data_IF_691140633497
#
_entry.id   IF_691140633497
#
_cell.length_a   1.000
_cell.length_b   1.000
_cell.length_c   1.000
_cell.angle_alpha   90.00
_cell.angle_beta   90.00
_cell.angle_gamma   90.00
#
_symmetry.space_group_name_H-M   'P 1'
#
loop_
_entity.id
_entity.type
_entity.pdbx_description
1 polymer ?
#
# COMPACT_ATOMS: atom_id res chain seq x y z
N UNK A 1 18.21 48.08 32.88
CA UNK A 1 17.19 46.87 31.91
C UNK A 1 18.43 45.69 32.01
N UNK A 2 17.56 44.61 32.07
CA UNK A 2 18.19 43.26 32.29
C UNK A 2 17.60 41.97 30.74
N UNK A 3 18.98 42.32 30.22
CA UNK A 3 18.48 41.34 28.54
C UNK A 3 18.82 40.16 29.06
N UNK A 4 17.46 39.37 29.55
CA UNK A 4 17.27 37.61 29.19
C UNK A 4 17.56 37.58 28.02
N UNK A 5 19.14 36.87 27.66
CA UNK A 5 19.24 35.74 26.61
C UNK A 5 18.43 34.30 26.78
N UNK A 6 17.56 34.15 26.04
CA UNK A 6 17.01 33.10 25.36
C UNK A 6 17.87 31.85 24.95
N UNK A 7 18.38 31.02 25.89
CA UNK A 7 19.14 29.52 25.10
C UNK A 7 18.29 29.08 24.70
N UNK A 8 17.85 29.08 23.73
CA UNK A 8 17.23 28.05 22.75
C UNK A 8 18.16 26.70 22.52
N UNK A 9 18.26 25.60 23.25
CA UNK A 9 18.47 24.66 22.99
C UNK A 9 17.77 24.04 21.87
N UNK A 10 18.48 24.30 20.52
CA UNK A 10 18.61 23.63 19.76
C UNK A 10 18.52 21.89 19.62
N UNK A 11 17.75 21.63 20.05
CA UNK A 11 18.29 19.71 20.14
C UNK A 11 18.40 18.91 18.78
N UNK A 12 19.26 19.26 18.25
CA UNK A 12 19.60 18.44 17.24
C UNK A 12 19.37 16.80 16.82
N UNK A 13 17.64 16.54 16.30
CA UNK A 13 17.67 15.41 16.59
C UNK A 13 18.71 14.38 15.37
N UNK A 14 19.50 13.69 15.48
CA UNK A 14 20.09 13.31 14.43
C UNK A 14 19.34 12.38 13.42
N UNK A 15 19.09 13.33 12.14
CA UNK A 15 18.60 13.23 10.90
C UNK A 15 18.85 11.80 10.33
N UNK A 16 19.58 10.81 11.15
CA UNK A 16 19.95 9.37 10.66
C UNK A 16 19.48 8.51 11.51
N UNK A 17 18.68 9.17 12.66
CA UNK A 17 17.81 7.96 13.58
C UNK A 17 16.40 7.76 13.18
N UNK A 18 15.87 8.84 12.31
CA UNK A 18 14.72 8.91 11.43
C UNK A 18 14.12 7.79 10.23
N UNK A 19 15.68 7.93 9.85
CA UNK A 19 15.65 7.10 8.77
C UNK A 19 15.36 5.33 9.00
N UNK A 20 16.44 5.04 9.63
CA UNK A 20 16.39 3.82 10.56
C UNK A 20 15.39 3.31 11.05
N UNK A 21 14.65 4.31 11.87
CA UNK A 21 13.29 3.77 11.91
C UNK A 21 12.12 3.75 11.11
N UNK A 22 11.92 4.87 10.38
CA UNK A 22 11.48 4.51 9.19
C UNK A 22 11.48 3.23 8.47
N UNK A 23 12.71 2.95 7.93
CA UNK A 23 12.80 1.42 7.31
C UNK A 23 12.27 0.32 8.75
N UNK A 24 12.67 0.40 10.08
CA UNK A 24 12.88 -0.56 10.28
C UNK A 24 11.22 -0.73 10.59
N UNK A 25 9.97 -0.32 10.88
CA UNK A 25 8.75 0.13 10.61
C UNK A 25 8.33 -1.08 9.93
N UNK A 26 8.55 -0.15 7.95
CA UNK A 26 8.57 -0.79 7.17
C UNK A 26 8.53 -2.02 6.65
N UNK A 27 9.84 -2.74 7.54
CA UNK A 27 10.42 -3.87 7.26
C UNK A 27 9.33 -4.95 7.86
N UNK A 28 9.40 -4.52 9.37
CA UNK A 28 8.07 -5.45 10.26
C UNK A 28 6.63 -5.67 9.98
N UNK A 29 6.46 -4.40 9.01
CA UNK A 29 5.03 -4.76 8.49
C UNK A 29 5.03 -5.73 7.57
N UNK A 30 5.89 -5.48 6.82
CA UNK A 30 6.42 -6.35 5.92
C UNK A 30 6.07 -7.94 5.96
N UNK A 31 7.10 -8.22 6.96
CA UNK A 31 7.11 -9.61 7.53
C UNK A 31 5.59 -10.03 8.41
N UNK A 32 4.68 -8.80 8.84
CA UNK A 32 3.82 -9.57 9.16
C UNK A 32 2.80 -9.65 8.72
N UNK A 33 2.78 -8.98 7.09
CA UNK A 33 1.70 -9.14 6.18
C UNK A 33 2.03 -10.64 5.39
N UNK A 34 3.58 -10.89 5.29
CA UNK A 34 4.06 -12.55 4.92
C UNK A 34 3.49 -13.38 5.82
N UNK A 35 3.04 -13.29 7.11
CA UNK A 35 2.66 -14.03 8.28
C UNK A 35 1.68 -14.40 8.10
N UNK A 36 0.68 -13.46 7.67
CA UNK A 36 -0.85 -13.30 7.88
C UNK A 36 -1.15 -14.10 6.31
N UNK A 37 -0.18 -13.26 5.11
CA UNK A 37 -0.33 -14.15 3.93
C UNK A 37 0.00 -16.05 3.21
N UNK A 38 0.68 -16.47 4.48
CA UNK A 38 0.69 -17.89 5.28
C UNK A 38 -0.30 -18.57 5.16
N UNK A 39 -1.54 -17.88 6.29
CA UNK A 39 -2.47 -18.45 7.03
C UNK A 39 -3.69 -17.85 6.38
N UNK A 40 -4.05 -17.01 5.86
CA UNK A 40 -4.77 -16.11 5.03
C UNK A 40 -4.45 -16.12 3.50
N UNK A 41 -4.56 -17.27 3.11
CA UNK A 41 -3.89 -17.70 1.92
C UNK A 41 -4.96 -18.01 0.31
N UNK A 42 -6.04 -17.58 0.56
CA UNK A 42 -7.27 -17.51 -0.36
C UNK A 42 -8.32 -15.96 -0.49
N UNK A 43 -8.70 -15.89 -1.38
CA UNK A 43 -9.27 -14.85 -1.75
C UNK A 43 -10.40 -13.95 -0.60
N UNK A 44 -10.86 -14.92 0.37
CA UNK A 44 -11.80 -14.80 1.29
C UNK A 44 -10.60 -13.60 2.73
N UNK A 45 -9.28 -14.25 2.89
CA UNK A 45 -8.37 -13.55 3.21
C UNK A 45 -7.58 -12.14 3.23
N UNK A 46 -8.66 -11.85 1.42
CA UNK A 46 -8.23 -10.71 1.32
C UNK A 46 -8.63 -8.96 1.74
N UNK A 47 -9.68 -8.55 2.58
CA UNK A 47 -9.70 -7.92 3.30
C UNK A 47 -8.68 -7.68 4.65
N UNK A 48 -9.22 -8.83 5.61
CA UNK A 48 -8.15 -9.68 6.68
C UNK A 48 -6.39 -8.70 6.58
N UNK A 49 -6.04 -9.50 5.07
CA UNK A 49 -4.32 -9.28 4.80
C UNK A 49 -4.29 -8.08 4.62
N UNK A 50 -5.48 -7.06 4.02
CA UNK A 50 -4.86 -5.52 4.05
C UNK A 50 -5.36 -4.73 4.95
N UNK A 51 -5.94 -5.09 5.94
CA UNK A 51 -6.73 -4.81 7.19
C UNK A 51 -4.91 -4.56 8.03
N UNK A 52 -4.58 -5.68 8.48
CA UNK A 52 -3.38 -6.12 8.97
C UNK A 52 -2.49 -5.36 8.75
N UNK A 53 -2.03 -5.24 7.61
CA UNK A 53 -0.63 -3.90 7.13
C UNK A 53 -1.38 -2.68 6.57
N UNK A 54 -2.55 -2.16 7.13
CA UNK A 54 -3.05 -0.67 7.41
C UNK A 54 -2.69 -0.32 8.89
N UNK A 55 -3.18 -1.05 9.38
CA UNK A 55 -2.84 -1.22 10.85
C UNK A 55 -1.32 -1.23 11.51
N UNK A 56 -0.77 -1.67 10.57
CA UNK A 56 0.77 -1.93 10.76
C UNK A 56 1.52 -0.67 10.23
N UNK A 57 1.34 -0.24 9.26
CA UNK A 57 1.95 0.86 8.59
C UNK A 57 0.90 2.56 9.98
N UNK A 58 -0.16 2.33 10.43
CA UNK A 58 -0.40 3.61 11.35
C UNK A 58 0.14 3.40 12.60
N UNK A 59 0.89 2.39 13.13
CA UNK A 59 1.49 2.33 14.64
C UNK A 59 2.45 3.64 15.17
N UNK A 60 3.11 4.15 13.86
CA UNK A 60 3.99 5.03 14.23
C UNK A 60 3.39 6.38 13.19
N UNK A 61 2.68 7.51 13.29
CA UNK A 61 2.06 8.48 12.52
C UNK A 61 3.76 9.33 12.49
N UNK A 62 4.23 9.70 13.73
CA UNK A 62 5.16 10.52 13.11
C UNK A 62 6.51 10.39 12.07
N UNK A 63 6.73 9.01 11.94
CA UNK A 63 7.72 8.86 10.96
C UNK A 63 7.25 9.13 9.51
N UNK A 64 8.10 9.31 8.70
CA UNK A 64 7.86 10.05 7.71
C UNK A 64 8.82 9.76 6.38
N UNK A 65 8.77 9.39 4.97
CA UNK A 65 10.14 8.97 4.57
C UNK A 65 9.63 8.44 3.02
N UNK A 66 10.47 8.54 2.38
CA UNK A 66 9.79 8.22 0.59
C UNK A 66 9.11 7.24 0.12
N UNK A 67 10.21 5.89 1.31
CA UNK A 67 9.14 4.36 1.01
C UNK A 67 8.17 4.19 1.99
N UNK A 68 7.96 4.98 3.30
CA UNK A 68 6.94 4.55 3.88
C UNK A 68 5.78 5.45 3.61
N UNK A 69 5.60 6.64 3.03
CA UNK A 69 4.85 7.40 2.90
C UNK A 69 4.11 6.91 1.36
N UNK A 70 5.23 6.23 0.26
CA UNK A 70 4.76 5.59 -0.64
C UNK A 70 4.01 4.27 0.01
N UNK A 71 4.25 3.46 0.63
CA UNK A 71 3.54 2.53 0.85
C UNK A 71 2.05 3.03 1.75
N UNK A 72 2.12 3.72 2.29
CA UNK A 72 1.23 3.98 3.32
C UNK A 72 0.15 4.79 2.08
N UNK A 73 0.57 5.42 1.61
CA UNK A 73 -0.44 6.01 0.53
C UNK A 73 -0.78 4.63 -0.93
N UNK A 74 -0.04 3.82 -0.73
CA UNK A 74 -0.41 2.71 -2.16
C UNK A 74 -1.33 1.66 -1.39
N UNK A 75 -1.17 1.99 0.46
CA UNK A 75 -2.67 0.52 1.15
C UNK A 75 -3.30 1.40 1.27
N UNK A 76 -3.81 2.80 1.50
CA UNK A 76 -4.65 3.91 1.62
C UNK A 76 -5.79 3.92 0.47
N UNK A 77 -4.75 3.91 -0.91
CA UNK A 77 -5.38 3.76 -2.15
C UNK A 77 -6.33 2.54 -2.19
N UNK A 78 -5.83 1.60 -2.03
CA UNK A 78 -5.97 -0.02 -2.06
C UNK A 78 -7.62 -0.24 -0.69
N UNK A 79 -7.37 0.57 0.23
CA UNK A 79 -8.86 0.22 0.95
C UNK A 79 -9.86 1.14 0.29
N UNK A 80 -9.32 2.68 -0.05
CA UNK A 80 -10.49 3.82 -1.07
C UNK A 80 -11.06 2.33 -1.85
N UNK A 81 -10.52 2.12 -2.45
CA UNK A 81 -11.05 1.28 -3.71
C UNK A 81 -11.56 0.08 -3.29
N UNK A 82 -11.14 -0.99 -2.46
CA UNK A 82 -12.50 -2.01 -2.42
C UNK A 82 -12.95 -1.70 -0.91
N UNK A 83 -13.07 -0.60 -0.46
CA UNK A 83 -14.58 -0.02 -0.08
C UNK A 83 -15.60 0.41 -0.70
N UNK A 84 -14.68 1.04 -2.09
CA UNK A 84 -15.69 2.09 -3.16
C UNK A 84 -16.46 0.56 -3.67
N UNK A 85 -15.99 -0.27 -4.09
CA UNK A 85 -16.59 -1.76 -4.65
C UNK A 85 -17.29 -2.35 -4.13
N UNK A 86 -17.08 -2.08 -2.70
CA UNK A 86 -18.12 -2.77 -1.52
C UNK A 86 -17.30 -4.15 -1.50
N UNK A 87 -16.03 -4.36 -1.75
CA UNK A 87 -15.71 -5.78 -1.97
C UNK A 87 -15.22 -5.66 -0.27
N UNK A 88 -14.83 -4.93 0.60
CA UNK A 88 -14.17 -4.83 1.82
C UNK A 88 -15.19 -3.80 2.56
N UNK A 89 -16.57 -3.77 2.98
CA UNK A 89 -17.75 -2.72 3.34
C UNK A 89 -16.81 -2.19 4.41
N UNK A 90 -16.16 -3.00 5.48
CA UNK A 90 -16.03 -2.44 6.39
C UNK A 90 -13.83 -2.15 7.42
N UNK A 91 -13.39 -2.05 5.73
CA UNK A 91 -12.31 -2.19 5.55
C UNK A 91 -12.20 -0.62 7.02
N UNK A 92 -11.25 -0.89 7.74
CA UNK A 92 -10.85 0.86 8.40
C UNK A 92 -9.62 1.66 7.93
N UNK A 93 -9.52 2.65 7.47
CA UNK A 93 -8.22 3.23 6.60
C UNK A 93 -8.36 4.66 6.98
N UNK A 94 -9.17 5.01 7.48
CA UNK A 94 -9.27 6.74 7.90
C UNK A 94 -8.32 7.21 9.03
N UNK A 95 -7.68 6.69 9.58
CA UNK A 95 -6.37 7.22 10.26
C UNK A 95 -5.04 6.93 9.47
N UNK A 96 -4.69 5.86 8.72
CA UNK A 96 -4.03 6.05 7.37
C UNK A 96 -4.21 6.97 6.60
N UNK A 97 -4.98 6.69 6.51
CA UNK A 97 -5.51 8.09 5.64
C UNK A 97 -5.26 9.74 6.09
N UNK A 98 -5.69 9.58 7.25
CA UNK A 98 -5.34 11.00 7.55
C UNK A 98 -3.37 11.37 8.23
N UNK A 99 -3.02 10.39 8.23
CA UNK A 99 -1.29 10.21 8.11
C UNK A 99 -0.93 10.53 6.73
N UNK A 100 -1.60 9.64 5.33
CA UNK A 100 -1.05 9.85 4.47
C UNK A 100 -1.14 11.27 3.75
N UNK A 101 -2.12 12.02 3.85
CA UNK A 101 -2.87 12.91 3.38
C UNK A 101 -2.48 14.04 3.54
N UNK A 102 -1.58 14.39 4.55
CA UNK A 102 -0.32 15.19 5.25
C UNK A 102 1.16 15.53 4.47
N UNK A 103 1.12 14.02 3.67
CA UNK A 103 2.74 13.97 3.01
C UNK A 103 2.62 15.08 1.68
N UNK A 104 3.93 15.18 1.37
CA UNK A 104 4.04 15.80 -0.22
C UNK A 104 3.93 14.87 -0.87
N UNK A 105 4.04 13.51 -0.62
CA UNK A 105 3.85 11.96 -1.83
C UNK A 105 2.48 11.90 -1.84
N UNK A 106 1.51 12.32 -0.84
CA UNK A 106 -0.10 12.31 -1.68
C UNK A 106 -0.57 13.31 -2.04
N UNK A 107 0.17 15.14 -1.94
CA UNK A 107 -0.31 15.95 -2.54
C UNK A 107 0.12 16.02 -4.10
N UNK A 108 1.00 14.78 -4.60
CA UNK A 108 1.68 15.04 -6.01
C UNK A 108 0.48 13.65 -6.61
N UNK A 109 0.12 12.65 -5.97
CA UNK A 109 -0.60 11.43 -6.24
C UNK A 109 -2.02 11.80 -5.25
N UNK A 110 -2.79 11.85 -6.50
CA UNK A 110 -4.24 12.13 -5.87
C UNK A 110 -5.53 10.94 -7.10
N UNK A 111 -4.95 10.05 -6.93
CA UNK A 111 -5.89 9.19 -7.97
C UNK A 111 -7.05 8.54 -7.92
N UNK A 112 -7.46 8.05 -6.39
CA UNK A 112 -9.06 7.93 -5.97
C UNK A 112 -9.83 8.81 -5.24
N UNK A 113 -8.36 9.64 -4.52
CA UNK A 113 -9.38 10.62 -3.85
C UNK A 113 -10.07 11.51 -4.70
N UNK A 114 -9.72 11.78 -5.97
CA UNK A 114 -10.73 12.48 -6.87
C UNK A 114 -12.03 12.13 -7.75
N UNK A 115 -12.43 10.59 -7.85
CA UNK A 115 -13.30 9.76 -8.42
C UNK A 115 -14.39 10.14 -7.22
N UNK A 116 -15.55 11.45 -7.57
CA UNK A 116 -16.76 11.06 -6.58
C UNK A 116 -17.51 9.79 -7.12
N UNK A 117 -18.00 9.34 -6.19
CA UNK A 117 -18.99 8.11 -5.48
C UNK A 117 -19.10 7.63 -7.59
N UNK A 118 -18.16 6.72 -7.58
CA UNK A 118 -18.58 5.54 -8.62
C UNK A 118 -19.59 4.40 -8.09
N UNK A 119 -20.92 4.61 -8.16
CA UNK A 119 -21.41 3.00 -8.15
C UNK A 119 -20.36 2.06 -8.82
N UNK A 120 -20.50 1.28 -7.61
CA UNK A 120 -18.94 -0.19 -8.33
C UNK A 120 -20.36 -0.71 -9.38
N UNK A 121 -19.41 -0.19 -10.83
CA UNK A 121 -19.43 -1.16 -11.68
C UNK A 121 -19.33 -2.38 -11.52
N UNK A 122 -20.34 -3.74 -12.19
CA UNK A 122 -20.10 -5.05 -11.60
C UNK A 122 -18.96 -5.99 -12.31
N UNK A 123 -18.34 -4.87 -13.58
CA UNK A 123 -17.25 -5.42 -14.18
C UNK A 123 -15.97 -4.97 -13.32
N UNK A 124 -15.76 -4.06 -12.92
CA UNK A 124 -14.87 -3.44 -12.07
C UNK A 124 -14.77 -4.53 -10.53
N UNK A 125 -15.46 -5.05 -10.36
CA UNK A 125 -15.63 -5.79 -8.87
C UNK A 125 -15.42 -7.28 -9.87
N UNK A 126 -15.62 -7.75 -10.89
CA UNK A 126 -15.08 -9.05 -11.61
C UNK A 126 -13.78 -8.72 -12.08
N UNK A 127 -12.91 -7.88 -12.27
CA UNK A 127 -11.39 -7.50 -12.61
C UNK A 127 -10.99 -7.54 -11.72
N UNK A 128 -11.04 -6.90 -10.48
CA UNK A 128 -10.96 -7.04 -8.75
C UNK A 128 -10.65 -8.22 -8.63
N UNK A 129 -11.79 -9.39 -8.01
CA UNK A 129 -11.55 -10.94 -8.10
C UNK A 129 -10.61 -11.38 -8.46
N UNK A 130 -10.89 -11.23 -10.13
CA UNK A 130 -10.13 -12.39 -10.89
C UNK A 130 -8.32 -11.83 -10.41
N UNK A 131 -8.07 -10.76 -10.66
CA UNK A 131 -6.61 -10.05 -9.92
C UNK A 131 -6.39 -10.95 -8.85
N UNK A 132 -7.00 -10.63 -7.82
CA UNK A 132 -6.61 -11.13 -6.42
C UNK A 132 -6.69 -12.85 -6.37
N UNK A 133 -7.77 -13.40 -6.88
CA UNK A 133 -7.31 -14.86 -7.18
C UNK A 133 -5.85 -15.03 -8.31
N UNK A 134 -5.84 -14.64 -9.15
CA UNK A 134 -4.46 -14.48 -10.11
C UNK A 134 -3.01 -14.31 -9.11
N UNK A 135 -3.29 -12.95 -8.30
CA UNK A 135 -1.86 -12.99 -7.30
C UNK A 135 -1.60 -14.21 -5.49
N UNK A 136 -3.29 -14.41 -5.21
CA UNK A 136 -3.13 -15.43 -4.47
C UNK A 136 -2.82 -16.95 -4.79
N UNK A 137 -2.82 -17.39 -5.91
CA UNK A 137 -2.71 -18.55 -6.84
C UNK A 137 -0.97 -18.40 -6.97
N UNK A 138 -0.25 -17.41 -7.53
CA UNK A 138 1.00 -16.94 -8.05
C UNK A 138 1.40 -17.20 -6.57
N UNK A 139 1.40 -16.48 -5.60
CA UNK A 139 2.02 -16.62 -4.16
C UNK A 139 2.01 -17.67 -3.42
N UNK A 140 0.87 -18.91 -3.58
CA UNK A 140 1.00 -20.04 -2.78
C UNK A 140 1.91 -21.00 -3.84
N UNK A 141 2.27 -20.66 -4.78
CA UNK A 141 3.12 -21.48 -5.59
C UNK A 141 4.71 -21.16 -5.70
N UNK A 142 4.81 -19.90 -6.34
CA UNK A 142 6.30 -18.80 -6.09
C UNK A 142 6.67 -18.30 -4.46
N UNK A 143 5.96 -17.77 -4.35
CA UNK A 143 5.87 -17.59 -2.96
C UNK A 143 7.43 -16.25 -2.72
N UNK A 144 7.13 -15.98 -4.20
CA UNK A 144 8.00 -14.58 -4.79
C UNK A 144 7.62 -13.00 -4.53
N UNK A 145 7.40 -12.72 -3.28
CA UNK A 145 6.67 -11.28 -3.24
C UNK A 145 6.25 -10.23 -4.15
N UNK A 146 7.78 -9.79 -4.80
CA UNK A 146 7.79 -8.59 -5.59
C UNK A 146 7.49 -9.25 -6.70
N UNK A 147 7.71 -10.51 -7.53
CA UNK A 147 7.38 -10.61 -8.69
C UNK A 147 5.52 -11.19 -8.89
N UNK A 148 5.44 -11.23 -7.79
CA UNK A 148 3.40 -11.99 -7.72
C UNK A 148 2.45 -10.47 -7.36
N UNK A 149 3.70 -9.61 -6.91
CA UNK A 149 2.61 -8.01 -6.94
C UNK A 149 2.49 -7.44 -8.22
N UNK A 150 4.31 -7.67 -8.58
CA UNK A 150 4.46 -7.58 -10.55
C UNK A 150 3.13 -7.82 -11.53
N UNK A 151 3.03 -9.32 -11.66
CA UNK A 151 1.86 -10.04 -11.77
C UNK A 151 0.87 -9.42 -11.63
N UNK A 152 0.29 -9.01 -9.86
CA UNK A 152 -0.95 -8.82 -9.87
C UNK A 152 -1.35 -7.04 -10.74
N UNK A 153 -0.21 -6.25 -10.07
CA UNK A 153 -0.44 -5.08 -10.72
C UNK A 153 -0.29 -4.92 -12.35
N UNK A 154 -0.36 -6.04 -13.08
CA UNK A 154 -0.41 -6.09 -14.55
C UNK A 154 -1.31 -6.31 -14.71
N UNK A 155 -2.23 -7.68 -14.04
CA UNK A 155 -3.68 -8.14 -14.29
C UNK A 155 -4.51 -7.56 -14.39
N UNK A 156 -4.35 -6.10 -13.48
CA UNK A 156 -5.86 -5.05 -13.40
C UNK A 156 -5.95 -4.67 -15.17
N UNK A 157 -4.23 -3.93 -15.31
CA UNK A 157 -4.81 -3.47 -17.06
C UNK A 157 -5.02 -4.66 -18.04
N UNK A 158 -4.52 -6.00 -17.54
CA UNK A 158 -4.66 -6.89 -19.03
C UNK A 158 -6.23 -7.24 -18.89
N UNK A 159 -6.71 -7.24 -17.48
CA UNK A 159 -8.09 -7.68 -17.40
C UNK A 159 -9.19 -6.97 -17.91
N UNK A 160 -9.15 -5.89 -17.12
CA UNK A 160 -9.87 -4.72 -17.96
C UNK A 160 -9.90 -4.46 -19.27
N UNK A 161 -8.90 -4.88 -19.85
CA UNK A 161 -8.99 -4.80 -21.39
C UNK A 161 -9.36 -6.02 -21.72
N UNK A 162 -9.21 -7.13 -21.73
CA UNK A 162 -9.87 -8.54 -22.21
C UNK A 162 -10.97 -8.33 -21.68
N UNK A 163 -11.83 -7.61 -20.60
CA UNK A 163 -13.39 -7.95 -20.38
C UNK A 163 -14.16 -6.52 -20.75
N UNK A 164 -13.25 -6.08 -21.72
CA UNK A 164 -13.56 -4.33 -21.83
C UNK A 164 -14.52 -3.41 -20.92
N UNK A 165 -14.19 -3.31 -19.79
CA UNK A 165 -14.67 -2.89 -18.53
C UNK A 165 -13.81 -1.65 -18.59
N UNK A 166 -14.65 -0.16 -18.59
CA UNK A 166 -14.50 1.02 -18.62
C UNK A 166 -14.35 1.82 -18.03
N UNK A 167 -14.83 1.29 -16.69
CA UNK A 167 -15.28 1.49 -15.17
C UNK A 167 -14.00 2.69 -14.54
N UNK A 168 -14.87 3.84 -14.44
CA UNK A 168 -13.15 4.85 -14.28
C UNK A 168 -12.35 4.68 -13.12
N UNK A 169 -12.95 4.10 -11.91
CA UNK A 169 -12.54 3.45 -10.85
C UNK A 169 -11.34 2.29 -10.72
N UNK A 170 -11.89 1.56 -12.04
CA UNK A 170 -10.56 0.31 -13.00
C UNK A 170 -9.48 1.03 -13.28
N UNK A 171 -9.80 1.90 -13.98
CA UNK A 171 -8.93 2.43 -14.97
C UNK A 171 -7.61 3.70 -14.08
N UNK A 172 -8.28 4.49 -13.11
CA UNK A 172 -7.79 5.14 -12.26
C UNK A 172 -6.93 4.29 -11.27
N UNK A 173 -7.25 3.23 -10.80
CA UNK A 173 -6.74 2.40 -9.79
C UNK A 173 -5.60 1.51 -10.65
N UNK A 174 -5.89 0.84 -11.64
CA UNK A 174 -4.90 0.32 -12.21
C UNK A 174 -3.43 1.21 -12.41
N UNK A 175 -3.68 2.41 -13.28
CA UNK A 175 -2.84 3.85 -13.27
C UNK A 175 -1.95 3.82 -11.60
N UNK A 176 -2.91 3.75 -10.76
CA UNK A 176 -2.05 3.90 -9.65
C UNK A 176 -1.37 2.68 -8.86
N UNK A 177 -1.72 1.72 -9.30
CA UNK A 177 -1.04 0.48 -8.91
C UNK A 177 0.32 0.66 -10.01
N UNK A 178 0.30 1.00 -11.46
CA UNK A 178 1.46 1.49 -12.11
C UNK A 178 2.64 2.23 -11.63
N UNK A 179 2.52 3.30 -11.39
CA UNK A 179 2.99 4.11 -10.70
C UNK A 179 3.63 4.48 -9.18
N UNK A 180 2.99 3.98 -8.36
CA UNK A 180 2.39 4.07 -6.81
C UNK A 180 3.20 2.98 -6.32
N UNK A 181 2.11 1.69 -6.95
CA UNK A 181 2.96 -0.38 -7.02
C UNK A 181 4.09 -0.02 -7.69
N UNK A 182 4.54 0.23 -8.35
CA UNK A 182 5.80 0.22 -8.87
C UNK A 182 7.07 0.66 -8.30
N UNK A 183 6.99 2.28 -8.11
CA UNK A 183 7.88 2.34 -7.12
C UNK A 183 7.49 1.89 -5.18
N UNK A 184 6.57 1.23 -4.61
CA UNK A 184 7.07 0.34 -3.78
C UNK A 184 7.63 -1.16 -3.98
N UNK A 185 7.53 -1.68 -5.05
CA UNK A 185 8.34 -2.95 -5.32
C UNK A 185 9.88 -2.51 -5.30
N UNK A 186 9.66 -1.09 -5.96
CA UNK A 186 11.27 -1.10 -6.37
C UNK A 186 12.14 -0.47 -5.36
N UNK A 187 11.08 0.16 -4.11
CA UNK A 187 11.90 0.64 -2.87
C UNK A 187 12.11 -0.34 -1.75
N UNK A 188 11.04 -1.60 -1.79
CA UNK A 188 11.26 -2.86 -1.38
C UNK A 188 12.76 -3.96 -1.87
N UNK A 189 12.82 -3.76 -3.05
CA UNK A 189 13.75 -4.14 -3.72
C UNK A 189 15.08 -3.78 -3.63
N UNK A 190 15.35 -2.70 -3.07
CA UNK A 190 16.36 -1.71 -2.54
C UNK A 190 16.84 -2.02 -1.24
N UNK A 191 16.15 -1.96 -0.38
CA UNK A 191 15.97 -2.07 1.09
C UNK A 191 15.81 -3.65 1.73
N UNK A 192 15.21 -4.68 1.29
CA UNK A 192 15.23 -5.95 1.39
C UNK A 192 15.98 -7.07 0.56
N UNK A 193 16.83 -6.51 -0.06
CA UNK A 193 17.26 -6.97 -1.13
C UNK A 193 16.56 -8.58 -1.81
N UNK A 194 17.57 -9.65 -1.64
CA UNK A 194 17.02 -11.06 -2.09
C UNK A 194 15.43 -11.64 -1.20
N UNK A 195 14.90 -10.75 -0.27
CA UNK A 195 13.48 -10.78 0.26
C UNK A 195 12.47 -10.94 -0.26
N UNK A 196 13.07 -10.41 -1.47
CA UNK A 196 12.10 -10.42 -2.92
C UNK A 196 12.46 -11.59 -3.78
N UNK A 197 12.78 -12.16 -3.46
CA UNK A 197 13.33 -13.45 -4.40
C UNK A 197 12.62 -14.93 -4.29
N UNK A 198 12.23 -15.00 -2.82
CA UNK A 198 11.43 -16.62 -2.36
C UNK A 198 11.21 -16.26 -0.68
N UNK A 199 10.75 -16.57 -0.31
CA UNK A 199 10.40 -16.72 1.01
C UNK A 199 10.50 -18.05 1.13
N UNK A 200 11.51 -18.46 2.35
CA UNK A 200 12.25 -19.74 2.61
C UNK A 200 11.50 -20.25 3.77
N UNK A 201 10.87 -21.28 3.87
CA UNK A 201 10.01 -21.78 5.10
C UNK A 201 11.07 -21.67 6.41
#
# INVERSE_FOLDING_TARGET
>A
MKVFVLFSLLLVIPASQGKKAELDLSKSCIEEYKKVLLNYNDEKGTCTRLQIFIDCLSKRPELSGQMLDAMRYFFTQQAIFVEKLKFCPEIEYKDIKQITDKTDFAKQHLYLDRIKYDDSDQCAVEVHKTCVRHYVHLFSKEKKICDDVTAWINCYRTESTNTGCKADIILHFSKMLEVVGGLVIREIRRYAGTECLKMEL
#
